data_IF_809549821883
#
_entry.id   IF_809549821883
#
_cell.length_a   1.000
_cell.length_b   1.000
_cell.length_c   1.000
_cell.angle_alpha   90.00
_cell.angle_beta   90.00
_cell.angle_gamma   90.00
#
_symmetry.space_group_name_H-M   'P 1'
#
loop_
_entity.id
_entity.type
_entity.pdbx_description
1 polymer ?
#
# COMPACT_ATOMS: atom_id res chain seq x y z
N UNK A 1 -56.78 20.61 19.66
CA UNK A 1 -56.56 21.39 18.61
C UNK A 1 -55.63 20.22 17.88
N UNK A 2 -55.44 19.68 17.10
CA UNK A 2 -55.05 19.07 15.55
C UNK A 2 -53.85 20.46 15.47
N UNK A 3 -52.65 20.14 15.22
CA UNK A 3 -51.94 20.73 14.13
C UNK A 3 -50.43 20.31 13.91
N UNK A 4 -50.70 20.10 12.12
CA UNK A 4 -49.32 19.35 11.77
C UNK A 4 -48.29 19.52 11.63
N UNK A 5 -47.38 18.93 11.52
CA UNK A 5 -45.88 18.96 11.44
C UNK A 5 -45.72 18.44 9.72
N UNK A 6 -45.29 19.33 9.17
CA UNK A 6 -45.02 19.04 7.61
C UNK A 6 -43.69 18.67 7.35
N UNK A 7 -44.25 17.23 6.29
CA UNK A 7 -42.76 16.92 5.33
C UNK A 7 -41.31 15.83 5.00
N UNK A 8 -41.68 14.79 6.01
CA UNK A 8 -40.57 14.05 6.25
C UNK A 8 -40.65 13.64 4.31
N UNK A 9 -41.50 13.46 3.35
CA UNK A 9 -42.29 12.73 2.84
C UNK A 9 -41.70 12.62 1.15
N UNK A 10 -40.77 13.81 0.46
CA UNK A 10 -40.05 14.09 -0.23
C UNK A 10 -38.21 13.36 -0.19
N UNK A 11 -37.51 13.46 0.95
CA UNK A 11 -36.71 12.18 0.70
C UNK A 11 -36.85 11.03 0.42
N UNK A 12 -37.66 10.35 0.90
CA UNK A 12 -38.24 9.10 1.03
C UNK A 12 -38.68 8.35 -0.63
N UNK A 13 -39.19 9.70 -0.95
CA UNK A 13 -39.57 9.32 -2.36
C UNK A 13 -38.64 9.71 -3.38
N UNK A 14 -37.55 10.06 -3.57
CA UNK A 14 -36.13 10.12 -3.89
C UNK A 14 -35.83 8.49 -4.23
N UNK A 15 -35.31 8.23 -2.80
CA UNK A 15 -34.95 6.45 -3.14
C UNK A 15 -35.91 5.52 -3.08
N UNK A 16 -36.74 5.62 -3.41
CA UNK A 16 -37.88 4.90 -3.60
C UNK A 16 -37.95 4.85 -4.81
N UNK A 17 -37.76 6.37 -5.63
CA UNK A 17 -38.22 5.93 -6.94
C UNK A 17 -37.20 5.65 -7.88
N UNK A 18 -35.82 5.69 -7.22
CA UNK A 18 -34.39 5.42 -7.73
C UNK A 18 -34.53 4.15 -7.71
N UNK A 19 -34.94 3.28 -6.45
CA UNK A 19 -34.78 1.91 -6.51
C UNK A 19 -36.44 1.26 -6.79
N UNK A 20 -37.17 1.81 -7.78
CA UNK A 20 -38.05 1.65 -8.19
C UNK A 20 -37.95 1.66 -9.66
N UNK A 21 -36.79 2.47 -10.44
CA UNK A 21 -36.37 2.40 -11.59
C UNK A 21 -35.50 1.52 -11.83
N UNK A 22 -34.24 1.15 -10.74
CA UNK A 22 -33.19 0.06 -10.65
C UNK A 22 -34.67 -1.34 -10.82
N UNK A 23 -35.56 -1.44 -10.03
CA UNK A 23 -36.29 -2.46 -10.35
C UNK A 23 -36.74 -2.65 -11.91
N UNK A 24 -37.21 -1.73 -12.39
CA UNK A 24 -38.16 -2.05 -13.50
C UNK A 24 -36.98 -2.32 -14.93
N UNK A 25 -35.73 -1.62 -14.93
CA UNK A 25 -35.10 -2.50 -15.52
C UNK A 25 -34.42 -3.73 -15.42
N UNK A 26 -34.67 -4.57 -14.15
CA UNK A 26 -34.25 -5.85 -13.32
C UNK A 26 -36.09 -6.48 -14.52
N UNK A 27 -37.00 -6.44 -14.30
CA UNK A 27 -38.36 -7.03 -14.41
C UNK A 27 -38.37 -6.95 -16.09
N UNK A 28 -37.67 -5.69 -16.80
CA UNK A 28 -37.54 -5.54 -18.18
C UNK A 28 -36.78 -6.89 -19.41
N UNK A 29 -35.43 -7.31 -18.46
CA UNK A 29 -34.89 -8.22 -19.08
C UNK A 29 -35.29 -9.59 -18.21
N UNK A 30 -36.35 -9.76 -17.46
CA UNK A 30 -36.98 -10.82 -17.47
C UNK A 30 -38.11 -11.40 -18.02
N UNK A 31 -38.48 -10.54 -19.10
CA UNK A 31 -39.47 -10.85 -20.04
C UNK A 31 -39.04 -11.15 -21.27
N UNK A 32 -37.59 -11.11 -21.76
CA UNK A 32 -36.96 -11.38 -22.69
C UNK A 32 -36.73 -12.77 -22.71
N UNK A 33 -37.29 -13.36 -23.27
CA UNK A 33 -36.64 -15.28 -23.07
C UNK A 33 -35.54 -15.30 -23.55
N UNK A 34 -34.52 -16.03 -23.13
CA UNK A 34 -33.75 -16.89 -23.16
C UNK A 34 -33.39 -17.36 -21.98
N UNK A 35 -33.67 -19.01 -22.07
CA UNK A 35 -33.29 -19.68 -20.46
C UNK A 35 -32.08 -20.22 -19.80
N UNK A 36 -31.57 -20.06 -19.24
CA UNK A 36 -30.64 -20.64 -18.29
C UNK A 36 -31.14 -21.00 -17.06
N UNK A 37 -30.76 -21.95 -16.53
CA UNK A 37 -31.51 -23.40 -15.54
C UNK A 37 -30.62 -22.60 -14.32
N UNK A 38 -31.38 -22.60 -13.65
CA UNK A 38 -31.41 -22.26 -11.95
C UNK A 38 -29.73 -23.32 -10.93
N UNK A 39 -29.39 -22.38 -10.38
CA UNK A 39 -28.80 -22.95 -9.18
C UNK A 39 -27.20 -23.64 -9.42
N UNK A 40 -26.26 -22.99 -9.31
CA UNK A 40 -25.05 -23.02 -8.84
C UNK A 40 -24.15 -21.52 -8.45
N UNK A 41 -24.00 -21.70 -7.26
CA UNK A 41 -23.02 -20.24 -7.07
C UNK A 41 -21.46 -21.10 -7.53
N UNK A 42 -20.81 -20.17 -7.99
CA UNK A 42 -19.17 -20.31 -8.73
C UNK A 42 -18.64 -19.18 -7.87
N UNK A 43 -17.31 -19.59 -6.57
CA UNK A 43 -16.67 -19.04 -6.42
C UNK A 43 -15.74 -17.81 -7.19
N UNK A 44 -15.75 -16.69 -6.47
CA UNK A 44 -15.59 -15.18 -6.89
C UNK A 44 -14.20 -15.11 -7.95
N UNK A 45 -14.37 -15.61 -9.26
CA UNK A 45 -13.29 -16.02 -10.34
C UNK A 45 -13.71 -16.26 -11.60
N UNK A 46 -13.64 -15.73 -12.56
CA UNK A 46 -14.25 -16.34 -14.12
C UNK A 46 -15.46 -16.29 -14.77
N UNK A 47 -16.31 -15.38 -14.00
CA UNK A 47 -17.15 -14.47 -14.74
C UNK A 47 -16.92 -13.31 -15.74
N UNK A 48 -17.01 -13.48 -17.56
CA UNK A 48 -16.91 -12.32 -17.84
C UNK A 48 -17.14 -10.90 -17.21
N UNK A 49 -16.09 -10.29 -16.61
CA UNK A 49 -16.83 -8.67 -16.06
C UNK A 49 -16.99 -8.01 -17.62
N UNK A 50 -17.95 -6.75 -17.06
CA UNK A 50 -18.39 -5.77 -18.28
C UNK A 50 -17.18 -5.60 -18.16
N UNK A 51 -16.62 -5.58 -19.94
CA UNK A 51 -15.44 -4.60 -20.18
C UNK A 51 -16.15 -2.86 -20.21
N UNK A 52 -14.53 -2.01 -19.53
CA UNK A 52 -14.89 -0.81 -19.66
C UNK A 52 -14.80 0.13 -21.23
N UNK A 53 -13.95 -1.18 -21.27
CA UNK A 53 -13.54 -0.84 -22.82
C UNK A 53 -14.36 -0.39 -24.49
N UNK A 54 -14.64 0.51 -24.69
CA UNK A 54 -16.09 0.29 -25.64
C UNK A 54 -17.16 0.90 -25.27
N UNK A 55 -17.37 0.89 -23.78
CA UNK A 55 -19.21 1.31 -23.01
C UNK A 55 -18.96 2.78 -23.46
N UNK A 56 -19.67 3.13 -24.43
CA UNK A 56 -19.98 4.93 -24.81
C UNK A 56 -20.71 5.60 -23.34
N UNK A 57 -20.28 6.50 -23.19
CA UNK A 57 -20.42 7.19 -21.87
C UNK A 57 -21.88 7.62 -21.87
N UNK A 58 -23.09 7.59 -20.81
CA UNK A 58 -24.25 7.90 -20.66
C UNK A 58 -25.00 6.45 -21.25
N UNK A 59 -24.62 5.15 -21.67
CA UNK A 59 -24.92 4.23 -22.17
C UNK A 59 -25.44 3.42 -20.81
N UNK A 60 -26.96 2.73 -21.28
CA UNK A 60 -27.11 1.96 -19.95
C UNK A 60 -26.36 1.05 -19.17
N UNK A 61 -25.12 0.08 -20.57
CA UNK A 61 -24.23 -0.21 -19.96
C UNK A 61 -23.06 0.14 -18.96
N UNK A 62 -22.87 1.58 -19.40
CA UNK A 62 -21.70 2.38 -18.21
C UNK A 62 -22.66 2.19 -16.87
N UNK A 63 -24.27 2.63 -17.07
CA UNK A 63 -24.55 2.60 -15.94
C UNK A 63 -24.68 1.02 -15.06
N UNK A 64 -25.04 -0.09 -15.59
CA UNK A 64 -25.18 -1.03 -15.22
C UNK A 64 -23.46 -1.14 -14.41
N UNK A 65 -22.41 -0.61 -15.65
CA UNK A 65 -20.88 -1.13 -14.77
C UNK A 65 -20.69 -0.37 -13.70
N UNK A 66 -21.37 1.12 -13.69
CA UNK A 66 -20.92 1.86 -11.78
C UNK A 66 -21.85 1.09 -11.13
N UNK A 67 -22.99 0.43 -11.32
CA UNK A 67 -23.87 -0.23 -10.56
C UNK A 67 -23.22 -1.55 -9.88
N UNK A 68 -22.49 -1.90 -10.85
CA UNK A 68 -21.90 -3.59 -9.96
C UNK A 68 -20.83 -2.89 -9.33
N UNK A 69 -19.64 -2.15 -9.81
CA UNK A 69 -18.82 -1.37 -9.15
C UNK A 69 -19.08 -1.36 -7.99
N UNK A 70 -20.72 -0.46 -7.75
CA UNK A 70 -20.64 0.09 -6.60
C UNK A 70 -20.95 -1.04 -5.69
N UNK A 71 -22.33 -2.16 -6.08
CA UNK A 71 -22.19 -3.60 -5.14
C UNK A 71 -20.83 -4.40 -4.97
N UNK A 72 -20.29 -3.88 -5.67
CA UNK A 72 -19.01 -4.84 -5.32
C UNK A 72 -18.19 -4.06 -3.91
N UNK A 73 -17.95 -2.99 -4.31
CA UNK A 73 -17.45 -2.42 -2.98
C UNK A 73 -18.29 -2.58 -1.62
N UNK A 74 -19.41 -2.76 -1.92
CA UNK A 74 -20.46 -2.87 -0.60
C UNK A 74 -19.96 -4.41 -0.52
N UNK A 75 -20.53 -5.17 -0.77
CA UNK A 75 -19.94 -6.43 -0.69
C UNK A 75 -18.68 -6.90 -0.19
N UNK A 76 -17.82 -6.11 -0.69
CA UNK A 76 -16.19 -6.48 -0.34
C UNK A 76 -16.59 -6.13 1.39
N UNK A 77 -15.92 -7.28 2.59
CA UNK A 77 -16.07 -7.40 3.93
C UNK A 77 -14.62 -7.81 4.33
N UNK A 78 -14.18 -8.56 3.08
CA UNK A 78 -12.58 -9.16 3.44
C UNK A 78 -11.44 -7.91 3.15
N UNK A 79 -10.49 -8.29 3.74
CA UNK A 79 -9.22 -7.44 2.81
C UNK A 79 -8.82 -8.13 1.41
N UNK A 80 -8.15 -7.25 0.63
CA UNK A 80 -7.90 -7.44 -0.73
C UNK A 80 -8.41 -6.39 -1.58
N UNK A 81 -8.03 -6.62 -2.83
CA UNK A 81 -8.33 -6.22 -4.09
C UNK A 81 -9.49 -6.22 -4.47
N UNK A 82 -10.30 -5.64 -4.34
CA UNK A 82 -11.44 -5.19 -4.58
C UNK A 82 -12.05 -5.31 -6.42
N UNK A 83 -11.38 -4.51 -7.13
CA UNK A 83 -11.73 -4.81 -8.64
C UNK A 83 -11.07 -3.80 -8.79
N UNK A 84 -10.60 -3.75 -10.27
CA UNK A 84 -9.94 -2.99 -11.42
C UNK A 84 -11.00 -1.53 -11.30
N UNK A 85 -10.15 -0.37 -11.23
CA UNK A 85 -11.02 0.67 -11.47
C UNK A 85 -10.56 1.76 -12.30
N UNK A 86 -10.94 2.41 -13.83
CA UNK A 86 -10.18 3.57 -13.85
C UNK A 86 -10.45 4.67 -13.34
N UNK A 87 -10.07 6.12 -14.23
CA UNK A 87 -9.82 6.79 -13.70
C UNK A 87 -11.31 7.62 -13.64
N UNK A 88 -12.34 7.02 -14.58
CA UNK A 88 -13.69 7.58 -15.24
C UNK A 88 -14.88 7.10 -14.17
N UNK A 89 -14.78 5.20 -13.96
CA UNK A 89 -15.36 4.56 -12.81
C UNK A 89 -15.10 5.66 -11.73
N UNK A 90 -13.96 5.70 -11.03
CA UNK A 90 -13.79 6.50 -9.86
C UNK A 90 -14.00 8.26 -9.80
N UNK A 91 -13.99 8.59 -10.85
CA UNK A 91 -14.99 9.97 -10.77
C UNK A 91 -16.05 9.75 -10.82
N UNK A 92 -16.90 8.59 -11.16
CA UNK A 92 -18.61 8.80 -11.01
C UNK A 92 -18.92 8.13 -9.73
N UNK A 93 -17.65 7.27 -9.23
CA UNK A 93 -18.18 6.62 -7.85
C UNK A 93 -18.41 7.78 -7.27
N UNK A 94 -17.49 8.58 -6.95
CA UNK A 94 -16.82 9.84 -6.34
C UNK A 94 -18.18 10.79 -6.49
N UNK A 95 -19.16 11.14 -7.80
CA UNK A 95 -20.10 11.92 -7.95
C UNK A 95 -21.50 11.19 -6.73
N UNK A 96 -21.28 10.03 -7.02
CA UNK A 96 -22.62 9.41 -7.15
C UNK A 96 -22.38 8.79 -5.54
N UNK A 97 -21.53 8.67 -4.54
CA UNK A 97 -21.24 8.38 -3.31
C UNK A 97 -21.06 8.97 -2.60
N UNK A 98 -20.63 10.47 -2.92
CA UNK A 98 -19.84 11.56 -1.96
C UNK A 98 -18.82 10.85 -1.39
N UNK A 99 -17.37 10.38 -2.45
CA UNK A 99 -16.47 10.10 -2.12
C UNK A 99 -15.12 11.15 -2.17
N UNK A 100 -14.33 11.17 -1.76
CA UNK A 100 -13.20 11.82 -2.07
C UNK A 100 -11.63 10.92 -2.10
N UNK A 101 -10.98 11.04 -2.78
CA UNK A 101 -9.47 10.53 -2.57
C UNK A 101 -8.69 11.47 -2.14
N UNK A 102 -7.93 10.90 -1.44
CA UNK A 102 -7.03 11.90 -0.83
C UNK A 102 -5.33 11.11 -0.89
N UNK A 103 -4.72 11.32 -1.63
CA UNK A 103 -3.22 11.44 -1.80
C UNK A 103 -2.36 10.84 -0.11
N UNK A 104 -2.00 9.53 -0.30
CA UNK A 104 -1.09 9.34 0.79
C UNK A 104 -0.17 8.58 0.53
N UNK A 105 0.40 8.54 -0.32
CA UNK A 105 1.70 8.02 -0.92
C UNK A 105 2.22 8.55 -2.54
N UNK A 106 3.07 9.07 -2.91
CA UNK A 106 2.99 9.34 -4.05
C UNK A 106 4.18 8.93 -5.22
N UNK A 107 4.21 7.00 -4.84
CA UNK A 107 4.98 6.34 -5.68
C UNK A 107 6.77 6.37 -5.16
N UNK A 108 7.31 7.31 -4.73
CA UNK A 108 8.51 7.60 -4.79
C UNK A 108 9.26 6.62 -3.50
N UNK A 109 8.74 5.93 -2.81
CA UNK A 109 8.88 5.22 -2.00
C UNK A 109 9.08 3.65 -2.73
N UNK A 110 8.81 3.60 -4.22
CA UNK A 110 8.80 2.40 -5.37
C UNK A 110 10.06 2.92 -6.10
N UNK A 111 10.92 3.87 -6.21
CA UNK A 111 11.83 4.80 -7.10
C UNK A 111 13.23 3.88 -6.41
N UNK A 112 13.23 2.62 -7.00
CA UNK A 112 13.88 1.83 -6.74
C UNK A 112 15.36 1.33 -7.93
N UNK A 113 16.53 1.50 -7.46
CA UNK A 113 17.65 1.21 -8.38
C UNK A 113 17.55 -0.11 -9.09
N UNK A 114 17.98 -0.37 -10.23
CA UNK A 114 17.65 -1.60 -10.86
C UNK A 114 18.92 -1.88 -12.09
N UNK A 115 19.21 -2.80 -12.57
CA UNK A 115 19.92 -2.86 -13.68
C UNK A 115 19.84 -2.21 -14.46
N UNK A 116 18.49 -2.09 -15.11
CA UNK A 116 17.63 -1.20 -16.44
C UNK A 116 17.64 0.75 -15.57
N UNK A 117 17.99 0.62 -14.71
CA UNK A 117 17.73 2.00 -14.32
C UNK A 117 18.95 2.51 -12.98
N UNK A 118 19.72 2.63 -13.05
CA UNK A 118 20.90 2.39 -11.96
C UNK A 118 20.68 4.10 -11.45
N UNK A 119 20.75 3.90 -10.50
CA UNK A 119 21.71 5.27 -9.90
C UNK A 119 22.73 6.10 -10.08
N UNK A 120 22.86 7.62 -10.34
CA UNK A 120 24.05 8.30 -10.82
C UNK A 120 25.09 8.09 -9.63
N UNK A 121 26.45 7.99 -9.50
CA UNK A 121 27.43 8.20 -8.77
C UNK A 121 27.19 9.50 -7.84
N UNK A 122 26.23 10.19 -8.11
CA UNK A 122 26.22 11.62 -7.62
C UNK A 122 24.93 11.93 -7.31
N UNK A 123 24.04 10.23 -6.53
CA UNK A 123 22.78 10.15 -6.45
C UNK A 123 23.54 10.54 -4.42
N UNK A 124 22.21 11.31 -4.10
CA UNK A 124 21.58 11.18 -2.74
C UNK A 124 20.39 11.31 -2.69
N UNK A 125 19.73 10.18 -1.23
CA UNK A 125 18.49 10.10 -1.02
C UNK A 125 18.03 11.15 -0.37
N UNK A 126 17.08 11.08 0.08
CA UNK A 126 16.56 12.22 0.72
C UNK A 126 17.41 11.85 2.64
N UNK A 127 16.56 12.87 3.32
CA UNK A 127 17.43 13.36 4.56
C UNK A 127 17.54 11.72 5.21
N UNK A 128 18.70 11.88 5.51
CA UNK A 128 19.21 10.57 6.22
C UNK A 128 19.01 10.81 8.21
N UNK A 129 19.15 9.68 8.57
CA UNK A 129 19.61 10.20 10.34
C UNK A 129 20.42 8.71 10.68
N UNK A 130 21.22 9.49 11.60
CA UNK A 130 22.09 8.47 12.37
C UNK A 130 21.06 7.35 13.59
N UNK A 131 21.47 6.32 13.61
CA UNK A 131 20.84 5.11 14.05
C UNK A 131 21.43 5.15 15.59
N UNK A 132 21.15 6.16 16.19
CA UNK A 132 21.68 6.73 17.76
C UNK A 132 20.89 6.41 18.61
N UNK A 133 19.51 5.83 18.54
CA UNK A 133 18.54 5.30 19.79
C UNK A 133 19.21 4.32 20.15
N UNK A 134 19.36 4.13 21.53
CA UNK A 134 19.23 2.73 22.17
C UNK A 134 18.49 1.22 22.15
N UNK A 135 17.19 2.16 21.79
CA UNK A 135 16.10 1.02 21.23
C UNK A 135 16.24 0.24 20.04
N UNK A 136 16.99 1.01 19.26
CA UNK A 136 17.24 0.41 18.19
C UNK A 136 18.75 0.01 17.88
N UNK A 137 19.13 -1.65 18.41
CA UNK A 137 20.27 -1.72 18.67
C UNK A 137 21.39 -2.24 17.31
N UNK A 138 22.53 -1.73 17.23
CA UNK A 138 23.17 -1.62 15.57
C UNK A 138 24.66 -2.35 15.66
N UNK A 139 24.84 -2.85 15.63
CA UNK A 139 26.71 -3.40 14.88
C UNK A 139 27.22 -2.33 14.83
N UNK A 140 27.37 -1.16 14.59
CA UNK A 140 27.87 -0.20 14.19
C UNK A 140 27.19 1.43 13.75
N UNK A 141 27.70 2.39 13.88
CA UNK A 141 27.34 3.76 13.35
C UNK A 141 26.51 3.16 11.86
N UNK A 142 25.04 3.41 11.68
CA UNK A 142 24.58 3.19 10.61
C UNK A 142 23.52 4.29 10.34
N UNK A 143 23.17 5.08 9.01
CA UNK A 143 21.89 6.14 8.59
C UNK A 143 21.38 5.15 8.40
N UNK A 144 20.15 6.06 8.62
CA UNK A 144 18.84 5.04 7.59
C UNK A 144 18.12 6.51 7.02
N UNK A 145 17.25 5.91 6.18
CA UNK A 145 16.69 7.30 5.49
C UNK A 145 15.46 7.88 6.69
N UNK A 146 15.48 9.03 6.57
CA UNK A 146 14.08 9.60 7.58
C UNK A 146 13.05 8.95 7.74
N UNK A 147 12.33 8.93 6.13
CA UNK A 147 10.82 8.34 6.36
C UNK A 147 11.27 6.74 6.78
N UNK A 148 12.21 6.39 7.13
CA UNK A 148 11.86 4.73 7.76
C UNK A 148 12.16 4.63 8.93
N UNK A 149 12.61 5.77 9.70
CA UNK A 149 13.09 5.44 11.14
C UNK A 149 12.42 5.20 12.07
N UNK A 150 10.83 6.17 12.24
CA UNK A 150 9.91 5.66 12.65
C UNK A 150 9.28 3.86 12.89
N UNK A 151 9.18 3.91 11.37
CA UNK A 151 8.77 2.44 11.38
C UNK A 151 9.13 1.41 11.84
N UNK A 152 10.90 1.66 11.34
CA UNK A 152 11.83 0.95 12.05
C UNK A 152 12.33 0.84 13.47
N UNK A 153 11.87 2.16 13.89
CA UNK A 153 12.00 2.04 15.58
C UNK A 153 10.63 0.99 16.36
N UNK A 154 9.63 1.23 15.37
CA UNK A 154 8.19 0.57 15.64
C UNK A 154 8.96 -1.16 15.78
N UNK A 155 9.11 -0.99 14.78
CA UNK A 155 9.61 -3.06 14.39
C UNK A 155 10.54 -3.24 15.11
N UNK A 156 11.14 -2.55 15.45
CA UNK A 156 12.44 -3.31 16.57
C UNK A 156 11.85 -3.46 17.95
N UNK A 157 11.11 -2.44 17.92
CA UNK A 157 10.65 -2.65 19.70
C UNK A 157 9.43 -3.07 19.78
N UNK A 158 8.94 -3.93 18.74
CA UNK A 158 7.80 -4.79 18.28
C UNK A 158 8.88 -6.09 19.10
N UNK A 159 9.09 -6.19 17.96
CA UNK A 159 10.34 -7.68 18.02
C UNK A 159 10.86 -8.06 19.13
N UNK A 160 11.94 -6.76 19.47
CA UNK A 160 12.46 -6.84 21.15
C UNK A 160 11.76 -7.02 22.29
N UNK A 161 10.37 -7.08 22.23
CA UNK A 161 9.58 -7.20 23.28
C UNK A 161 9.37 -8.27 23.27
N UNK A 162 9.81 -9.24 22.50
CA UNK A 162 9.21 -10.67 22.95
C UNK A 162 10.56 -11.03 23.50
N UNK A 163 10.11 -12.18 24.34
CA UNK A 163 11.13 -12.96 25.33
C UNK A 163 12.38 -13.40 24.44
N UNK A 164 13.64 -13.66 24.30
CA UNK A 164 14.88 -14.02 23.96
C UNK A 164 15.16 -13.28 22.35
N UNK A 165 14.21 -12.50 22.00
CA UNK A 165 14.67 -11.25 20.83
C UNK A 165 15.61 -10.35 21.22
N UNK A 166 16.43 -10.36 20.49
CA UNK A 166 18.05 -9.39 20.65
C UNK A 166 17.87 -9.05 18.88
N UNK A 167 17.14 -8.10 18.22
CA UNK A 167 17.20 -7.98 16.91
C UNK A 167 18.19 -6.75 16.83
N UNK A 168 19.26 -6.53 16.05
CA UNK A 168 20.35 -5.42 16.02
C UNK A 168 20.33 -5.59 14.12
N UNK A 169 20.17 -4.29 14.28
CA UNK A 169 20.38 -3.48 13.00
C UNK A 169 22.23 -3.15 12.20
N UNK A 170 22.65 -4.47 11.17
CA UNK A 170 23.62 -4.86 10.62
C UNK A 170 24.40 -3.71 9.43
N UNK A 171 23.61 -3.11 8.59
CA UNK A 171 23.80 -2.30 7.69
C UNK A 171 22.57 -1.13 7.25
N UNK A 172 22.44 -0.23 6.65
CA UNK A 172 21.38 0.73 6.19
C UNK A 172 22.28 1.82 5.37
N UNK A 173 22.14 2.83 4.87
CA UNK A 173 22.86 3.51 4.05
C UNK A 173 24.03 3.65 3.68
N UNK A 174 24.10 3.31 2.27
CA UNK A 174 25.12 2.61 1.72
C UNK A 174 25.48 3.63 0.20
N UNK A 175 26.53 4.54 0.28
CA UNK A 175 26.58 5.78 -1.26
C UNK A 175 27.34 4.29 -2.01
N UNK A 176 27.23 5.44 -3.28
CA UNK A 176 27.81 4.80 -4.43
C UNK A 176 29.46 3.99 -4.36
N UNK A 177 30.26 4.70 -3.96
CA UNK A 177 31.67 4.45 -3.98
C UNK A 177 31.43 3.49 -2.96
N UNK A 178 31.34 3.25 -1.72
CA UNK A 178 31.05 2.60 -0.93
C UNK A 178 30.87 1.02 -1.31
N UNK A 179 29.45 1.42 -2.29
CA UNK A 179 29.27 -0.17 -3.28
C UNK A 179 30.22 -0.21 -3.77
N UNK A 180 30.61 0.14 -5.10
CA UNK A 180 32.04 0.10 -5.73
C UNK A 180 33.53 -0.95 -5.24
N UNK A 181 33.16 -0.48 -3.85
CA UNK A 181 34.56 -0.93 -2.97
C UNK A 181 34.09 -2.47 -2.50
N UNK A 182 32.82 -2.60 -2.06
CA UNK A 182 32.19 -3.96 -2.31
C UNK A 182 32.03 -5.04 -2.70
N UNK A 183 31.68 -4.35 -4.32
CA UNK A 183 31.47 -5.40 -5.52
C UNK A 183 32.83 -5.29 -6.55
N UNK A 184 33.89 -4.65 -6.29
CA UNK A 184 34.84 -4.69 -6.21
C UNK A 184 35.91 -6.33 -5.79
N UNK A 185 35.27 -5.87 -4.29
CA UNK A 185 35.88 -7.33 -3.36
C UNK A 185 34.93 -8.62 -3.18
N UNK A 186 33.76 -8.27 -3.71
CA UNK A 186 33.10 -9.92 -4.05
C UNK A 186 33.31 -10.15 -5.35
N UNK A 187 33.69 -9.74 -6.79
CA UNK A 187 34.37 -9.75 -7.94
C UNK A 187 35.70 -10.62 -7.46
N UNK A 188 36.57 -9.65 -6.86
CA UNK A 188 38.03 -10.72 -6.62
C UNK A 188 37.74 -11.87 -5.71
N UNK A 189 37.02 -12.38 -4.79
CA UNK A 189 36.49 -13.39 -3.76
C UNK A 189 36.18 -14.22 -4.90
N UNK A 190 34.85 -14.10 -5.59
CA UNK A 190 34.54 -14.90 -6.57
C UNK A 190 35.99 -15.64 -7.63
N UNK A 191 36.79 -14.94 -8.03
CA UNK A 191 37.44 -15.53 -8.75
C UNK A 191 38.65 -16.31 -7.79
N UNK A 192 38.68 -16.06 -6.65
CA UNK A 192 39.29 -16.95 -5.82
C UNK A 192 38.58 -18.35 -5.23
N UNK A 193 37.60 -18.56 -4.87
CA UNK A 193 36.79 -19.12 -4.69
C UNK A 193 35.80 -20.00 -6.05
N UNK A 194 36.85 -19.61 -7.55
CA UNK A 194 36.27 -20.12 -8.66
C UNK A 194 37.79 -20.12 -9.45
N UNK A 195 38.75 -20.67 -9.33
CA UNK A 195 39.66 -20.49 -10.11
C UNK A 195 39.86 -19.93 -11.30
N UNK A 196 38.80 -21.56 -11.71
CA UNK A 196 38.46 -21.56 -13.58
C UNK A 196 38.09 -20.13 -14.28
N UNK A 197 37.84 -19.11 -12.98
CA UNK A 197 36.88 -17.71 -13.92
C UNK A 197 38.24 -16.89 -13.51
N UNK A 198 39.55 -17.32 -13.59
CA UNK A 198 40.47 -15.84 -13.59
C UNK A 198 41.15 -15.74 -14.79
N UNK A 199 40.42 -16.33 -15.93
CA UNK A 199 39.88 -15.84 -17.24
C UNK A 199 38.92 -15.13 -17.63
N UNK A 200 38.17 -14.80 -16.98
CA UNK A 200 36.80 -14.75 -17.26
C UNK A 200 36.21 -13.73 -16.83
N UNK A 201 36.94 -12.62 -16.57
CA UNK A 201 36.51 -11.22 -15.09
C UNK A 201 35.02 -11.32 -15.10
N UNK A 202 34.42 -11.65 -16.94
CA UNK A 202 33.05 -10.74 -16.61
C UNK A 202 31.66 -12.05 -15.98
N UNK A 203 32.16 -12.86 -16.35
CA UNK A 203 31.68 -13.69 -15.53
C UNK A 203 31.95 -14.11 -14.28
N UNK A 204 33.09 -13.65 -13.59
CA UNK A 204 32.96 -13.89 -12.03
C UNK A 204 32.13 -12.28 -11.72
N UNK A 205 32.21 -11.27 -12.24
CA UNK A 205 31.49 -10.24 -11.89
C UNK A 205 29.77 -10.22 -12.02
N UNK A 206 29.39 -11.31 -13.11
CA UNK A 206 28.05 -11.51 -12.96
C UNK A 206 27.24 -12.45 -12.04
N UNK A 207 28.25 -13.10 -11.40
CA UNK A 207 28.07 -14.14 -10.29
C UNK A 207 27.91 -13.07 -8.86
N UNK A 208 29.28 -12.62 -8.70
CA UNK A 208 29.11 -10.74 -7.90
C UNK A 208 28.09 -10.67 -7.47
N UNK A 209 27.39 -9.83 -8.96
CA UNK A 209 26.52 -9.10 -8.99
C UNK A 209 25.23 -9.76 -8.18
N UNK A 210 24.82 -10.80 -8.26
CA UNK A 210 23.77 -11.71 -7.93
C UNK A 210 24.01 -12.00 -6.19
N UNK A 211 25.45 -11.25 -5.48
CA UNK A 211 25.67 -11.33 -4.15
C UNK A 211 26.23 -10.07 -3.50
N UNK A 212 26.45 -9.34 -4.38
CA UNK A 212 26.37 -7.78 -4.31
C UNK A 212 26.18 -7.27 -5.11
N UNK A 213 25.08 -5.98 -5.33
CA UNK A 213 24.86 -5.53 -6.09
C UNK A 213 25.73 -4.39 -7.18
N UNK A 214 26.02 -4.37 -8.08
CA UNK A 214 26.15 -3.52 -8.94
C UNK A 214 26.14 -2.21 -8.67
N UNK A 215 27.66 -1.29 -8.35
CA UNK A 215 27.42 0.11 -7.73
C UNK A 215 26.57 1.36 -8.65
N UNK A 216 25.31 1.41 -8.29
CA UNK A 216 24.46 2.03 -8.77
C UNK A 216 23.07 1.47 -8.45
N UNK A 217 22.85 -0.21 -8.83
CA UNK A 217 21.77 -0.89 -8.37
C UNK A 217 21.24 -1.62 -7.24
N UNK A 218 22.41 -0.70 -6.05
CA UNK A 218 22.13 -1.50 -4.46
C UNK A 218 20.99 -0.76 -4.22
N UNK A 219 20.02 -1.07 -3.18
CA UNK A 219 18.57 -0.42 -2.43
C UNK A 219 19.03 0.00 -1.19
N UNK A 220 20.29 -0.25 -1.00
CA UNK A 220 20.96 0.50 0.50
C UNK A 220 20.99 1.84 0.09
N UNK A 221 21.45 2.22 -1.64
CA UNK A 221 21.75 3.55 -1.78
C UNK A 221 20.67 4.57 -1.61
N UNK A 222 19.31 3.85 -1.35
CA UNK A 222 18.11 4.69 -0.72
C UNK A 222 17.85 5.09 0.41
N UNK A 223 19.06 4.20 1.43
CA UNK A 223 18.55 4.72 2.66
C UNK A 223 17.78 3.72 3.40
N UNK A 224 16.68 3.20 2.48
CA UNK A 224 15.85 2.30 3.07
C UNK A 224 15.67 0.82 3.38
N UNK A 225 16.63 0.48 2.67
CA UNK A 225 17.37 -0.89 2.54
C UNK A 225 18.12 -1.13 4.26
N UNK A 226 17.42 -2.45 4.63
CA UNK A 226 18.30 -2.33 6.45
C UNK A 226 18.79 -3.84 5.88
N UNK A 227 19.92 -4.22 6.64
CA UNK A 227 20.48 -5.69 6.90
C UNK A 227 19.68 -6.00 8.30
N UNK A 228 19.49 -6.88 8.47
CA UNK A 228 19.45 -7.05 10.40
C UNK A 228 20.10 -8.27 10.40
N UNK A 229 20.32 -8.48 11.86
CA UNK A 229 21.65 -9.94 12.50
C UNK A 229 20.42 -9.76 14.04
N UNK A 230 21.23 -11.21 14.45
CA UNK A 230 20.83 -11.05 15.89
C UNK A 230 21.77 -11.40 16.80
N UNK A 231 22.07 -11.22 18.17
CA UNK A 231 23.03 -11.20 18.66
C UNK A 231 23.48 -12.60 19.02
N UNK A 232 23.00 -13.51 18.62
CA UNK A 232 23.60 -14.97 18.66
C UNK A 232 24.48 -15.15 17.26
N UNK A 233 23.66 -14.79 16.30
CA UNK A 233 24.39 -14.50 14.57
C UNK A 233 25.88 -13.60 15.33
N UNK A 234 25.86 -12.70 15.82
CA UNK A 234 27.05 -11.87 16.26
C UNK A 234 27.39 -10.85 15.07
N UNK A 235 26.79 -10.56 14.36
CA UNK A 235 26.41 -9.55 13.05
C UNK A 235 26.75 -10.15 11.89
N UNK A 236 27.09 -11.74 11.89
CA UNK A 236 26.76 -12.49 10.25
C UNK A 236 25.23 -11.85 9.72
N UNK A 237 25.37 -11.52 8.76
CA UNK A 237 24.71 -11.57 7.31
C UNK A 237 24.56 -12.73 6.69
N UNK A 238 23.76 -13.89 7.07
CA UNK A 238 23.38 -15.49 7.10
C UNK A 238 22.10 -15.59 6.79
N UNK A 239 22.03 -17.00 6.10
CA UNK A 239 20.31 -17.69 5.94
C UNK A 239 19.92 -18.29 7.49
N UNK A 240 20.54 -18.46 7.95
CA UNK A 240 20.19 -18.80 9.63
C UNK A 240 19.37 -17.77 10.06
N UNK A 241 19.27 -16.51 9.51
CA UNK A 241 19.00 -15.41 10.65
C UNK A 241 16.83 -15.84 10.20
N UNK A 242 16.85 -16.39 9.02
CA UNK A 242 15.31 -16.73 8.61
C UNK A 242 14.91 -17.79 9.81
N UNK A 243 15.63 -18.73 10.83
CA UNK A 243 15.60 -19.63 11.60
C UNK A 243 15.30 -18.99 12.73
N UNK A 244 15.71 -18.02 13.19
CA UNK A 244 16.13 -17.15 14.23
C UNK A 244 14.34 -16.74 14.90
N UNK A 245 14.04 -17.10 16.51
CA UNK A 245 12.58 -16.14 16.62
C UNK A 245 12.48 -14.45 16.10
N UNK A 246 13.27 -13.62 16.10
CA UNK A 246 13.28 -12.31 15.15
C UNK A 246 13.32 -12.56 13.93
N UNK A 247 13.77 -13.47 12.87
CA UNK A 247 13.71 -13.47 11.24
C UNK A 247 12.41 -14.25 11.19
N UNK A 248 11.90 -15.08 12.38
CA UNK A 248 10.35 -15.47 11.79
C UNK A 248 9.20 -14.54 12.42
N UNK A 249 9.37 -13.59 13.55
CA UNK A 249 8.95 -12.78 14.03
C UNK A 249 8.50 -11.41 12.21
N UNK A 250 9.57 -11.47 12.10
CA UNK A 250 9.78 -10.51 11.05
C UNK A 250 9.28 -10.75 9.84
N UNK A 251 8.95 -12.47 9.41
CA UNK A 251 8.73 -12.73 7.83
C UNK A 251 7.08 -12.74 8.34
N UNK A 252 6.65 -12.67 9.37
CA UNK A 252 5.37 -12.58 9.37
C UNK A 252 4.49 -11.16 10.06
N UNK A 253 5.42 -10.29 10.30
CA UNK A 253 4.53 -9.07 10.94
C UNK A 253 5.69 -7.32 10.18
N UNK A 254 6.82 -7.87 9.56
CA UNK A 254 7.72 -6.63 8.76
C UNK A 254 6.79 -5.37 7.80
N UNK A 255 5.70 -6.13 7.21
CA UNK A 255 4.74 -5.56 6.53
C UNK A 255 3.98 -4.66 7.29
N UNK A 256 3.78 -4.78 8.24
CA UNK A 256 2.86 -3.75 9.16
C UNK A 256 3.33 -2.55 9.78
N UNK A 257 4.86 -2.65 9.38
CA UNK A 257 5.64 -1.59 9.67
C UNK A 257 5.74 -1.06 8.17
N UNK A 258 5.77 -1.62 7.16
CA UNK A 258 5.76 -0.92 6.01
C UNK A 258 7.60 -1.82 5.17
N UNK A 259 7.66 -2.69 6.06
CA UNK A 259 8.81 -3.34 5.64
C UNK A 259 8.50 -4.87 4.62
N UNK A 260 9.77 -5.14 3.58
CA UNK A 260 8.73 -6.50 2.71
C UNK A 260 10.90 -6.89 2.78
N UNK A 261 10.43 -7.76 2.20
CA UNK A 261 11.57 -8.62 1.98
C UNK A 261 12.12 -9.23 0.65
N UNK A 262 12.67 -8.13 0.04
CA UNK A 262 12.61 -8.00 -1.45
C UNK A 262 13.49 -9.11 -2.50
N UNK A 263 14.58 -10.25 -1.47
CA UNK A 263 14.90 -11.44 -1.59
C UNK A 263 14.69 -12.48 -1.01
N UNK A 264 13.14 -12.75 -1.64
CA UNK A 264 12.65 -14.22 -0.39
C UNK A 264 13.36 -15.57 -1.46
N UNK A 265 12.93 -16.28 -0.88
CA UNK A 265 13.62 -17.74 -1.14
C UNK A 265 13.16 -18.51 -2.23
N UNK A 266 13.38 -18.71 -3.28
CA UNK A 266 12.94 -19.32 -4.85
C UNK A 266 12.55 -18.06 -5.34
N UNK A 267 12.81 -17.24 -5.32
CA UNK A 267 12.63 -16.13 -6.40
C UNK A 267 14.00 -15.08 -6.77
N UNK A 268 14.77 -15.82 -6.49
CA UNK A 268 16.01 -15.99 -7.12
C UNK A 268 16.21 -15.59 -8.78
N UNK A 269 15.38 -15.87 -9.16
CA UNK A 269 15.45 -16.30 -11.11
C UNK A 269 14.80 -14.73 -11.52
N UNK A 270 13.42 -14.00 -10.13
CA UNK A 270 12.50 -12.72 -10.46
C UNK A 270 13.62 -11.75 -9.88
N UNK A 271 14.47 -11.50 -9.11
CA UNK A 271 15.11 -10.38 -8.10
C UNK A 271 16.54 -10.51 -8.64
N UNK A 272 17.03 -11.72 -9.22
CA UNK A 272 18.29 -11.75 -9.79
C UNK A 272 19.44 -11.74 -8.56
N UNK A 273 18.90 -11.72 -7.34
CA UNK A 273 19.66 -11.88 -5.90
C UNK A 273 19.19 -13.25 -5.29
N UNK A 274 20.74 -13.56 -4.58
CA UNK A 274 20.21 -14.67 -3.59
C UNK A 274 19.36 -14.58 -2.79
N UNK A 275 19.39 -15.39 -2.34
CA UNK A 275 18.36 -15.28 -1.09
C UNK A 275 18.81 -14.62 0.69
N UNK A 276 18.47 -13.48 0.70
CA UNK A 276 18.80 -12.89 1.34
C UNK A 276 17.98 -12.13 2.67
N UNK A 277 17.65 -13.21 3.62
CA UNK A 277 16.64 -13.09 4.84
C UNK A 277 16.80 -12.09 5.78
N UNK A 278 17.74 -11.19 6.36
CA UNK A 278 18.37 -10.39 6.74
C UNK A 278 18.32 -8.81 6.04
N UNK A 279 17.75 -8.94 4.70
CA UNK A 279 17.33 -7.95 4.05
C UNK A 279 16.33 -7.23 3.82
N UNK A 280 15.88 -5.80 4.09
CA UNK A 280 14.67 -5.68 4.35
C UNK A 280 14.60 -4.38 4.14
N UNK A 281 13.50 -3.99 2.92
CA UNK A 281 13.20 -2.83 2.13
C UNK A 281 11.87 -2.15 3.02
N UNK A 282 12.26 -0.77 3.40
CA UNK A 282 11.24 -0.18 3.31
C UNK A 282 10.38 0.30 2.25
N UNK A 283 9.45 -0.26 2.35
CA UNK A 283 8.61 0.50 0.77
C UNK A 283 6.86 1.26 1.44
N UNK A 284 6.69 1.23 2.30
CA UNK A 284 5.62 1.94 3.30
C UNK A 284 4.22 0.94 3.63
N UNK A 285 3.72 0.88 4.26
CA UNK A 285 2.60 0.35 5.27
C UNK A 285 2.00 -0.49 3.66
N UNK A 286 1.23 0.76 3.30
CA UNK A 286 -0.09 0.36 1.99
C UNK A 286 0.65 -0.63 0.82
N UNK A 287 1.81 -0.37 0.34
CA UNK A 287 2.46 -1.22 -0.67
C UNK A 287 2.95 -2.70 0.13
N UNK A 288 3.20 -2.63 1.00
CA UNK A 288 3.86 -3.88 2.12
C UNK A 288 3.08 -5.07 2.22
N UNK A 289 1.24 -4.51 2.23
CA UNK A 289 0.84 -5.21 2.52
C UNK A 289 -0.16 -5.98 1.67
N UNK A 290 -0.12 -5.46 0.45
CA UNK A 290 -0.41 -6.10 -1.01
C UNK A 290 0.64 -7.15 -1.39
N UNK A 291 1.79 -6.67 -1.11
CA UNK A 291 3.18 -7.51 -1.12
C UNK A 291 3.41 -8.61 -0.37
N UNK A 292 2.66 -8.39 1.02
CA UNK A 292 2.77 -9.76 1.77
C UNK A 292 1.78 -10.30 1.51
N UNK A 293 0.23 -10.16 1.54
CA UNK A 293 -0.85 -10.64 0.97
C UNK A 293 -0.72 -11.70 0.18
N UNK A 294 -0.23 -11.11 -1.06
CA UNK A 294 0.43 -11.96 -2.66
C UNK A 294 1.68 -12.94 -2.02
N UNK A 295 2.19 -12.72 -1.39
CA UNK A 295 3.34 -13.28 -1.19
C UNK A 295 4.30 -13.07 -2.28
N UNK A 296 4.63 -11.96 -2.49
CA UNK A 296 5.23 -11.20 -4.01
C UNK A 296 6.53 -10.95 -3.46
N UNK A 297 7.66 -10.77 -4.61
CA UNK A 297 8.23 -9.67 -4.36
C UNK A 297 8.29 -8.98 -5.11
N UNK A 298 9.03 -7.43 -5.00
CA UNK A 298 8.58 -6.33 -6.00
C UNK A 298 8.10 -6.09 -7.40
N UNK A 299 9.55 -7.41 -7.63
CA UNK A 299 9.24 -7.43 -9.29
C UNK A 299 7.70 -7.91 -9.65
N UNK A 300 7.42 -8.11 -8.53
CA UNK A 300 5.89 -9.13 -9.39
C UNK A 300 4.98 -8.05 -8.54
N UNK A 301 4.84 -7.37 -7.93
CA UNK A 301 3.84 -6.69 -7.04
C UNK A 301 3.69 -5.21 -8.09
N UNK A 302 5.08 -4.76 -9.12
CA UNK A 302 5.34 -4.27 -10.03
C UNK A 302 4.46 -4.28 -11.48
N UNK A 303 4.81 -5.72 -11.58
CA UNK A 303 4.41 -5.89 -12.92
C UNK A 303 2.78 -6.08 -13.22
N UNK A 304 1.77 -6.88 -11.67
CA UNK A 304 0.98 -6.78 -11.44
C UNK A 304 0.22 -5.89 -11.70
N UNK A 305 0.58 -4.37 -10.95
CA UNK A 305 -0.14 -3.02 -10.64
C UNK A 305 0.60 -2.55 -12.24
N UNK A 306 1.84 -2.53 -13.13
CA UNK A 306 1.55 -2.50 -14.34
C UNK A 306 0.43 -3.03 -15.54
N UNK A 307 0.30 -4.32 -14.80
CA UNK A 307 -0.87 -5.10 -16.39
C UNK A 307 -2.12 -4.16 -15.76
N UNK A 308 -2.48 -3.80 -14.30
CA UNK A 308 -3.88 -3.62 -14.31
C UNK A 308 -3.66 -2.30 -14.07
N UNK A 309 -2.78 -1.49 -13.84
CA UNK A 309 -2.78 0.11 -14.14
C UNK A 309 -3.43 0.68 -12.67
N UNK A 310 -4.90 0.25 -12.28
CA UNK A 310 -5.99 1.17 -10.93
C UNK A 310 -5.99 -0.12 -10.73
N UNK A 311 -6.60 -0.05 -9.03
CA UNK A 311 -7.15 -1.04 -8.28
C UNK A 311 -7.75 -0.39 -7.38
N UNK A 312 -8.48 -0.71 -6.71
CA UNK A 312 -9.64 -0.41 -5.74
C UNK A 312 -8.80 -1.56 -4.87
N UNK A 313 -8.46 -1.45 -3.46
CA UNK A 313 -8.39 -2.80 -2.26
C UNK A 313 -8.95 -2.33 -1.16
N UNK A 314 -9.32 -2.98 -0.26
CA UNK A 314 -9.40 -3.01 1.33
C UNK A 314 -8.29 -3.27 1.75
N UNK A 315 -8.47 -2.44 2.77
CA UNK A 315 -7.45 -3.13 3.98
C UNK A 315 -7.69 -4.02 4.91
N UNK A 316 -6.48 -4.09 5.71
CA UNK A 316 -7.09 -5.62 6.76
C UNK A 316 -7.63 -4.45 7.74
N UNK A 317 -7.32 -3.16 8.18
CA UNK A 317 -8.05 -2.07 8.96
C UNK A 317 -9.61 -1.81 8.32
N UNK A 318 -9.95 -2.21 7.28
CA UNK A 318 -11.28 -1.49 6.70
C UNK A 318 -10.74 -0.59 5.26
N UNK A 319 -10.04 0.31 5.52
CA UNK A 319 -10.08 1.21 5.11
C UNK A 319 -9.91 1.07 3.41
N UNK A 320 -10.56 1.96 2.16
CA UNK A 320 -10.70 1.60 1.04
C UNK A 320 -9.19 2.54 0.45
N UNK A 321 -8.70 1.93 -0.25
CA UNK A 321 -7.33 2.62 -0.92
C UNK A 321 -7.43 2.03 -2.75
N UNK A 322 -7.00 2.99 -3.16
CA UNK A 322 -6.98 3.15 -4.57
C UNK A 322 -5.17 2.87 -4.98
N UNK A 323 -5.02 2.06 -5.77
CA UNK A 323 -3.78 2.37 -6.42
C UNK A 323 -3.64 2.45 -7.70
N UNK A 324 -2.64 3.38 -8.30
CA UNK A 324 -2.46 3.61 -9.32
C UNK A 324 -0.98 3.49 -9.70
N UNK A 325 -1.01 2.93 -11.14
CA UNK A 325 0.62 2.71 -11.55
C UNK A 325 0.73 4.36 -12.53
N UNK A 326 1.65 4.73 -12.17
CA UNK A 326 2.65 5.66 -12.44
C UNK A 326 3.26 4.84 -14.06
N UNK A 327 2.59 4.90 -15.26
CA UNK A 327 4.09 4.23 -16.75
C UNK A 327 4.80 5.48 -16.54
N UNK A 328 5.15 6.63 -16.08
CA UNK A 328 6.71 7.38 -16.58
C UNK A 328 7.39 6.96 -15.45
N UNK A 329 6.96 6.69 -14.80
CA UNK A 329 8.18 6.78 -13.48
C UNK A 329 8.04 4.93 -13.41
N UNK A 330 7.23 4.17 -13.34
CA UNK A 330 7.17 2.72 -13.10
C UNK A 330 6.92 2.28 -11.67
N UNK A 331 6.09 3.33 -11.21
CA UNK A 331 5.91 3.45 -9.30
C UNK A 331 4.39 3.19 -9.68
N UNK A 332 3.64 3.14 -7.91
CA UNK A 332 2.32 2.97 -7.74
C UNK A 332 2.20 4.00 -6.78
N UNK A 333 1.20 4.88 -6.90
CA UNK A 333 0.44 6.39 -6.16
C UNK A 333 -0.24 5.52 -4.86
N UNK A 334 -0.77 5.86 -3.49
CA UNK A 334 -1.59 5.61 -3.18
C UNK A 334 -2.68 6.88 -2.79
N UNK A 335 -4.00 6.54 -2.94
CA UNK A 335 -5.10 7.01 -2.33
C UNK A 335 -5.81 6.71 -1.81
N UNK A 336 -6.19 7.19 -0.16
CA UNK A 336 -7.13 6.57 0.56
C UNK A 336 -8.76 7.49 -0.08
N UNK A 337 -9.72 6.52 0.04
CA UNK A 337 -10.62 6.88 -0.01
C UNK A 337 -11.40 7.11 0.89
N UNK A 338 -11.84 8.58 0.80
CA UNK A 338 -12.96 8.97 2.30
C UNK A 338 -14.55 8.80 1.83
N UNK A 339 -15.27 8.92 2.99
CA UNK A 339 -16.80 9.48 2.57
C UNK A 339 -16.38 11.19 2.84
N UNK A 340 -16.88 11.92 1.80
CA UNK A 340 -17.10 13.31 2.27
C UNK A 340 -18.00 14.04 3.03
N UNK A 341 -16.92 14.19 4.03
CA UNK A 341 -17.77 15.26 5.47
C UNK A 341 -19.57 15.45 4.95
N UNK A 342 -20.13 15.75 5.29
CA UNK A 342 -21.65 16.36 5.17
C UNK A 342 -21.10 17.92 5.50
N UNK A 343 -21.48 18.71 4.15
CA UNK A 343 -21.60 20.27 4.78
C UNK A 343 -22.02 20.97 5.62
N UNK A 344 -23.07 20.29 6.16
CA UNK A 344 -23.68 20.78 7.51
C UNK A 344 -22.54 20.35 8.94
N UNK A 345 -21.67 19.65 8.69
CA UNK A 345 -20.42 19.89 9.68
C UNK A 345 -20.09 21.62 10.06
N UNK A 346 -19.64 21.67 8.46
CA UNK A 346 -19.51 23.29 8.95
C UNK A 346 -20.30 24.38 9.80
N UNK A 347 -21.73 24.03 10.04
CA UNK A 347 -22.57 24.71 10.48
C UNK A 347 -22.48 24.49 11.77
N UNK A 348 -22.68 23.51 12.33
CA UNK A 348 -22.36 23.11 13.98
C UNK A 348 -20.98 24.11 14.26
N UNK A 349 -19.90 24.12 13.80
CA UNK A 349 -18.91 24.60 14.49
C UNK A 349 -18.79 26.52 14.31
N UNK A 350 -19.87 26.93 13.41
CA UNK A 350 -20.68 28.79 13.43
C UNK A 350 -21.84 29.10 14.53
N UNK A 351 -22.69 27.93 14.43
CA UNK A 351 -24.25 28.36 15.15
C UNK A 351 -24.15 27.27 16.24
N UNK A 352 -23.83 27.99 17.11
CA UNK A 352 -24.63 27.05 18.61
C UNK A 352 -25.76 27.57 19.01
N UNK A 353 -27.09 26.79 18.38
CA UNK A 353 -28.15 26.95 18.55
C UNK A 353 -28.59 26.52 19.74
N UNK A 354 -27.63 25.72 20.82
CA UNK A 354 -28.20 25.69 22.33
C UNK A 354 -28.01 26.72 23.24
N UNK A 355 -26.84 27.67 22.90
CA UNK A 355 -26.89 28.64 23.47
C UNK A 355 -27.80 29.90 23.98
N UNK A 356 -28.27 30.07 22.44
CA UNK A 356 -28.95 31.21 22.27
C UNK A 356 -30.39 30.82 22.99
N UNK A 357 -31.25 29.98 23.14
CA UNK A 357 -32.52 29.63 23.45
C UNK A 357 -32.35 29.72 25.18
N UNK A 358 -31.55 29.22 25.90
CA UNK A 358 -31.47 29.60 27.25
C UNK A 358 -31.26 30.62 27.57
N UNK A 359 -30.94 31.79 26.76
CA UNK A 359 -30.90 33.48 27.40
C UNK A 359 -32.22 34.42 26.76
N UNK A 360 -33.77 33.50 26.68
CA UNK A 360 -34.80 33.79 26.03
C UNK A 360 -35.65 33.99 26.95
N UNK A 361 -35.54 33.11 27.80
CA UNK A 361 -36.52 32.71 29.12
C UNK A 361 -37.03 33.30 30.52
N UNK A 362 -36.06 34.51 30.28
CA UNK A 362 -36.46 35.53 31.65
C UNK A 362 -37.72 36.13 31.15
N UNK A 363 -38.69 36.01 31.65
CA UNK A 363 -40.17 37.28 32.43
C UNK A 363 -39.65 38.06 33.22
N UNK A 364 -39.15 39.19 32.53
CA UNK A 364 -39.18 40.39 33.47
C UNK A 364 -40.11 40.93 33.74
N UNK A 365 -40.99 40.81 34.81
CA UNK A 365 -42.35 41.52 35.31
C UNK A 365 -41.89 42.47 35.66
N UNK A 366 -42.52 43.74 35.27
CA UNK A 366 -42.54 45.14 35.64
C UNK A 366 -43.17 45.84 37.26
N UNK A 367 -43.02 46.44 37.35
CA UNK A 367 -43.34 46.91 38.51
C UNK A 367 -44.23 48.16 38.10
N UNK A 368 -45.53 48.84 38.54
CA UNK A 368 -46.35 49.41 38.05
C UNK A 368 -46.08 50.68 38.90
N UNK A 369 -46.37 52.00 38.53
CA UNK A 369 -46.33 52.96 38.80
C UNK A 369 -46.22 53.38 40.18
N UNK A 370 -45.22 55.03 40.23
CA UNK A 370 -45.80 56.47 40.44
C UNK A 370 -45.19 57.06 40.31
#
# INVERSE_FOLDING_TARGET
>A
MRRSIPNGHKFERHRALLAGALLVVFFSITAGGTGYPSGQFLPAGEGERPAENGVARGSPAFALYISYLMAEIDASQEPGVICRISDEGMRMIRRFRGLVEKPVDDGNLLKLPSPARPFASTYQPGPLMFLADPAIPSTKQVEVAAVAFEPLREMVAFVNSHPGCQLMVASGYRSYERQAVLFANRAKRVLIEYPELQGDREKAERIAGRIVAVPGTSQHMTGRAIDFTTAVLKGGLVEEFAGTPEGRLLKEHAWRYGFVFPYAEGKEEITGYIYEPWHLLYVGKYHAEIIQMHGWVIEEYLGYMEKERSILFRATEGELRRYLYNEETGTVEVNLIKEKEPSWCYLRGRWNWEEKWSKRGEVVDRPRGL
#
